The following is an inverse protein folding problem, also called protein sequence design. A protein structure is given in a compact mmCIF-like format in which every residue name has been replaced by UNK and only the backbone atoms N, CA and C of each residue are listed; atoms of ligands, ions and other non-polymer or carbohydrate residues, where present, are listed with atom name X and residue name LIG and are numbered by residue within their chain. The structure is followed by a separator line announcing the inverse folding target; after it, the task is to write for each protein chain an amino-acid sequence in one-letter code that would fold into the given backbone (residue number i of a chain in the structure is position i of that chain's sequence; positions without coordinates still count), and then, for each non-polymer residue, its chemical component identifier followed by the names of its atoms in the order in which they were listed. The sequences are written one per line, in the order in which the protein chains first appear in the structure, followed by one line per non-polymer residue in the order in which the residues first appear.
data_IF_963381975678
#
_entry.id   IF_963381975678
#
_cell.length_a   1.000
_cell.length_b   1.000
_cell.length_c   1.000
_cell.angle_alpha   90.00
_cell.angle_beta   90.00
_cell.angle_gamma   90.00
#
_symmetry.space_group_name_H-M   'P 1'
#
loop_
_entity.id
_entity.type
_entity.pdbx_description
1 polymer ?
#
# COMPACT_ATOMS: atom_id res chain seq x y z
N UNK A 1 28.16 -26.08 -14.14
CA UNK A 1 26.62 -26.47 -13.37
C UNK A 1 26.25 -25.65 -11.88
N UNK A 2 27.16 -25.84 -11.30
CA UNK A 2 26.99 -25.87 -9.93
C UNK A 2 26.48 -24.02 -9.39
N UNK A 3 26.90 -22.90 -10.29
CA UNK A 3 26.79 -21.44 -10.24
C UNK A 3 25.58 -21.06 -11.05
N UNK A 4 24.76 -21.58 -11.89
CA UNK A 4 23.88 -21.82 -12.51
C UNK A 4 22.75 -21.98 -10.96
N UNK A 5 22.86 -23.02 -10.11
CA UNK A 5 21.60 -23.00 -8.89
C UNK A 5 21.53 -21.87 -7.89
N UNK A 6 23.18 -22.05 -7.92
CA UNK A 6 23.46 -20.48 -6.46
C UNK A 6 23.33 -19.09 -6.90
N UNK A 7 22.90 -18.78 -8.09
CA UNK A 7 22.25 -17.69 -8.61
C UNK A 7 20.69 -17.54 -8.54
N UNK A 8 20.25 -19.08 -9.34
CA UNK A 8 18.70 -19.25 -8.87
C UNK A 8 18.30 -19.25 -7.54
N UNK A 9 18.78 -19.98 -6.90
CA UNK A 9 18.47 -19.93 -5.25
C UNK A 9 18.67 -18.34 -4.74
N UNK A 10 19.82 -17.64 -4.73
CA UNK A 10 20.19 -16.30 -4.30
C UNK A 10 19.08 -15.48 -4.79
N UNK A 11 18.66 -15.59 -5.89
CA UNK A 11 17.42 -14.64 -7.08
C UNK A 11 15.88 -15.28 -6.06
N UNK A 12 15.78 -16.09 -5.83
CA UNK A 12 14.87 -16.84 -5.31
C UNK A 12 14.35 -16.65 -3.67
N UNK A 13 15.37 -16.48 -3.16
CA UNK A 13 15.54 -16.73 -1.94
C UNK A 13 15.67 -14.67 -1.71
N UNK A 14 15.81 -14.00 -2.89
CA UNK A 14 15.78 -12.18 -2.45
C UNK A 14 14.07 -12.03 -3.31
N UNK A 15 13.61 -12.84 -3.47
CA UNK A 15 11.97 -12.51 -3.88
C UNK A 15 11.68 -12.84 -2.56
N UNK A 16 11.72 -13.89 -2.07
CA UNK A 16 10.86 -14.54 -0.77
C UNK A 16 10.92 -13.36 0.18
N UNK A 17 12.46 -12.19 0.88
CA UNK A 17 12.64 -11.72 1.57
C UNK A 17 11.73 -10.30 1.66
N UNK A 18 11.48 -9.76 -0.43
CA UNK A 18 10.90 -9.02 -0.09
C UNK A 18 9.14 -9.47 -0.09
N UNK A 19 8.89 -10.43 -0.42
CA UNK A 19 7.54 -10.58 -0.67
C UNK A 19 7.10 -10.86 1.35
N UNK A 20 7.77 -11.28 2.30
CA UNK A 20 7.71 -11.41 3.83
C UNK A 20 7.62 -10.36 4.29
N UNK A 21 8.91 -9.60 3.27
CA UNK A 21 8.83 -7.98 4.04
C UNK A 21 7.75 -6.64 4.04
N UNK A 22 7.01 -7.24 2.51
CA UNK A 22 5.43 -6.40 1.90
C UNK A 22 4.53 -7.05 2.96
N UNK A 23 4.59 -8.45 3.15
CA UNK A 23 3.38 -8.89 3.50
C UNK A 23 3.21 -8.49 5.41
N UNK A 24 4.08 -8.09 6.17
CA UNK A 24 4.61 -7.77 7.37
C UNK A 24 3.97 -6.32 7.86
N UNK A 25 4.46 -5.99 6.37
CA UNK A 25 4.26 -4.21 6.23
C UNK A 25 2.18 -3.72 6.31
N UNK A 26 1.83 -4.74 5.38
CA UNK A 26 0.72 -5.08 5.07
C UNK A 26 -0.25 -5.12 6.65
N UNK A 27 0.17 -6.24 7.11
CA UNK A 27 -0.42 -6.84 8.72
C UNK A 27 -0.24 -6.03 9.13
N UNK A 28 0.84 -5.23 9.26
CA UNK A 28 0.85 -4.12 10.69
C UNK A 28 0.23 -2.66 10.05
N UNK A 29 0.15 -2.12 9.17
CA UNK A 29 -0.81 -1.16 9.07
C UNK A 29 -2.25 -1.57 8.93
N UNK A 30 -2.76 -2.81 8.74
CA UNK A 30 -3.80 -3.33 9.15
C UNK A 30 -4.59 -3.35 10.22
N UNK A 31 -3.77 -3.96 11.30
CA UNK A 31 -3.92 -3.78 12.70
C UNK A 31 -4.00 -2.34 13.68
N UNK A 32 -3.14 -1.29 12.75
CA UNK A 32 -2.76 -0.37 13.03
C UNK A 32 -4.15 0.87 12.14
N UNK A 33 -4.35 0.46 11.30
CA UNK A 33 -5.95 1.00 11.01
C UNK A 33 -7.11 0.68 11.24
N UNK A 34 -7.26 -0.83 11.64
CA UNK A 34 -8.18 -1.23 12.24
C UNK A 34 -8.82 -0.61 13.92
N UNK A 35 -7.64 -1.27 14.50
CA UNK A 35 -7.94 -1.05 15.82
C UNK A 35 -7.81 0.19 16.33
N UNK A 36 -6.80 1.52 15.99
CA UNK A 36 -6.71 2.49 16.74
C UNK A 36 -7.33 3.56 15.76
N UNK A 37 -7.18 3.86 14.45
CA UNK A 37 -7.29 4.78 13.62
C UNK A 37 -9.44 5.23 13.41
N UNK A 38 -9.65 3.46 13.32
CA UNK A 38 -11.35 3.33 12.88
C UNK A 38 -11.98 4.13 14.24
N UNK A 39 -11.61 3.59 15.46
CA UNK A 39 -12.26 4.21 16.63
C UNK A 39 -12.11 5.27 17.13
N UNK A 40 -10.87 5.78 16.92
CA UNK A 40 -10.22 7.64 17.41
C UNK A 40 -10.63 8.41 16.22
N UNK A 41 -11.00 8.34 14.97
CA UNK A 41 -11.33 9.28 14.39
C UNK A 41 -12.04 8.85 13.49
N UNK A 42 -13.29 7.78 13.19
CA UNK A 42 -14.54 7.77 12.65
C UNK A 42 -15.51 7.46 13.87
N UNK A 43 -15.99 9.14 14.56
CA UNK A 43 -17.35 8.86 15.55
C UNK A 43 -18.14 7.88 15.01
N UNK A 44 -18.56 7.94 13.96
CA UNK A 44 -19.22 6.92 13.32
C UNK A 44 -19.31 5.59 13.49
N UNK A 45 -18.05 4.77 13.84
CA UNK A 45 -17.85 3.38 13.83
C UNK A 45 -18.20 2.84 15.00
N UNK A 46 -18.25 3.44 15.62
CA UNK A 46 -19.05 2.58 17.40
C UNK A 46 -20.72 2.47 17.15
N UNK A 47 -21.24 3.11 16.18
CA UNK A 47 -22.24 3.39 15.87
C UNK A 47 -22.72 2.17 14.31
N UNK A 48 -21.77 1.88 14.16
CA UNK A 48 -21.70 0.85 13.00
C UNK A 48 -22.42 -0.43 13.33
N UNK A 49 -23.58 -1.24 12.97
CA UNK A 49 -24.10 -2.61 12.82
C UNK A 49 -22.92 -3.43 12.40
N UNK A 50 -23.09 -4.96 13.10
CA UNK A 50 -22.13 -5.51 13.21
C UNK A 50 -22.09 -6.25 11.36
N UNK A 51 -22.91 -6.20 10.63
CA UNK A 51 -22.66 -6.15 9.55
C UNK A 51 -21.75 -5.03 8.51
N UNK A 52 -22.01 -3.86 9.20
CA UNK A 52 -21.20 -2.72 8.28
C UNK A 52 -19.96 -2.68 8.81
N UNK A 53 -19.37 -2.97 10.01
CA UNK A 53 -18.37 -3.55 10.65
C UNK A 53 -17.66 -4.44 10.21
N UNK A 54 -18.32 -5.61 9.27
CA UNK A 54 -17.46 -6.60 8.73
C UNK A 54 -17.54 -6.27 7.05
N UNK A 55 -18.09 -5.49 6.41
CA UNK A 55 -17.91 -4.55 5.40
C UNK A 55 -17.02 -3.25 5.35
N UNK A 56 -16.59 -3.21 6.74
CA UNK A 56 -15.86 -2.11 6.54
C UNK A 56 -14.54 -2.72 7.13
N UNK A 57 -14.11 -4.02 8.07
CA UNK A 57 -13.19 -4.73 8.32
C UNK A 57 -12.81 -5.13 6.95
N UNK A 58 -13.53 -5.57 5.58
CA UNK A 58 -13.31 -6.31 4.60
C UNK A 58 -11.90 -5.33 3.87
N UNK A 59 -10.59 -6.53 3.85
CA UNK A 59 -9.38 -5.68 3.52
C UNK A 59 -9.46 -5.27 2.04
N UNK A 60 -10.41 -5.50 1.07
CA UNK A 60 -11.19 -5.15 0.11
C UNK A 60 -10.96 -3.53 -0.35
N UNK A 61 -11.47 -3.41 0.94
CA UNK A 61 -12.19 -1.58 0.64
C UNK A 61 -10.40 -0.94 1.02
N UNK A 62 -9.67 -1.41 2.01
CA UNK A 62 -8.32 -0.32 2.23
C UNK A 62 -7.84 -0.69 1.34
N UNK A 63 -7.28 -1.83 0.80
CA UNK A 63 -6.30 -2.28 -0.23
C UNK A 63 -7.00 -1.33 -1.60
N UNK A 64 -8.00 -1.70 -2.00
CA UNK A 64 -8.29 -0.62 -2.95
C UNK A 64 -8.45 0.64 -2.74
N UNK A 65 -8.54 1.35 -1.88
CA UNK A 65 -8.46 2.91 -1.63
C UNK A 65 -6.89 2.87 -1.11
N UNK A 66 -6.01 1.90 -0.91
CA UNK A 66 -4.41 2.29 -1.12
C UNK A 66 -4.02 1.95 -2.40
N UNK A 67 -4.25 1.18 -3.44
CA UNK A 67 -4.20 1.11 -4.41
C UNK A 67 -4.51 2.12 -5.68
N UNK A 68 -5.69 2.95 -5.48
CA UNK A 68 -6.38 3.63 -5.87
C UNK A 68 -5.36 5.25 -5.45
N UNK A 69 -5.45 5.76 -4.61
CA UNK A 69 -3.77 6.26 -3.58
C UNK A 69 -2.36 6.20 -4.57
N UNK A 70 -2.10 5.26 -4.49
CA UNK A 70 -0.53 4.78 -5.00
C UNK A 70 -0.63 5.04 -6.66
N UNK A 71 -1.87 4.70 -7.21
CA UNK A 71 -1.81 4.83 -8.75
C UNK A 71 -1.95 6.13 -8.95
N UNK A 72 -2.58 6.83 -8.39
CA UNK A 72 -2.91 8.37 -8.14
C UNK A 72 -1.63 9.35 -7.92
N UNK A 73 -0.96 8.77 -6.84
CA UNK A 73 0.66 9.37 -6.62
C UNK A 73 1.40 9.23 -8.03
N UNK A 74 1.59 7.68 -8.09
CA UNK A 74 2.13 7.65 -9.55
C UNK A 74 1.79 8.10 -10.75
N UNK A 75 1.22 8.26 -10.94
CA UNK A 75 0.68 9.43 -12.04
C UNK A 75 0.69 10.19 -11.79
N UNK A 76 0.76 11.02 -10.96
CA UNK A 76 1.31 12.39 -10.76
C UNK A 76 2.80 12.75 -10.74
N UNK A 77 3.37 11.83 -10.44
CA UNK A 77 4.68 12.15 -9.96
C UNK A 77 5.66 11.55 -11.30
N UNK A 78 5.34 10.32 -12.30
CA UNK A 78 6.01 9.48 -13.28
C UNK A 78 5.05 10.36 -14.76
N UNK A 79 3.52 10.21 -14.78
CA UNK A 79 3.03 10.56 -16.01
C UNK A 79 2.72 12.09 -15.88
N UNK A 80 2.57 13.00 -14.96
CA UNK A 80 2.10 14.08 -15.19
C UNK A 80 2.94 14.91 -14.74
N UNK A 81 3.27 15.91 -15.81
CA UNK A 81 4.01 16.99 -15.87
C UNK A 81 3.72 18.37 -14.63
N UNK A 82 3.05 17.62 -13.81
CA UNK A 82 2.43 18.34 -12.75
C UNK A 82 3.48 18.48 -11.61
N UNK A 83 4.59 18.57 -11.25
CA UNK A 83 5.99 18.67 -10.84
C UNK A 83 7.17 18.76 -11.53
N UNK A 84 6.80 18.74 -12.55
CA UNK A 84 7.79 18.98 -13.75
C UNK A 84 8.12 20.59 -13.75
N UNK A 85 8.95 21.13 -12.76
CA UNK A 85 9.45 22.71 -12.77
C UNK A 85 9.49 23.49 -13.76
N UNK A 86 8.42 24.40 -14.06
CA UNK A 86 8.06 25.40 -15.17
C UNK A 86 9.77 26.41 -14.65
N UNK A 87 10.42 25.72 -16.09
CA UNK A 87 11.36 26.58 -17.03
C UNK A 87 10.46 27.66 -17.68
N UNK A 88 10.19 28.30 -17.22
CA UNK A 88 10.16 29.55 -17.31
C UNK A 88 11.37 30.29 -17.17
N UNK A 89 12.08 29.78 -18.28
CA UNK A 89 12.93 30.80 -18.59
C UNK A 89 12.48 32.44 -19.65
N UNK A 90 12.13 33.00 -18.61
CA UNK A 90 11.60 34.42 -19.07
C UNK A 90 12.85 34.78 -20.22
N UNK A 91 12.24 34.84 -21.21
CA UNK A 91 12.86 35.55 -22.55
C UNK A 91 11.75 36.70 -22.45
#
# INVERSE_FOLDING_TARGET
MQYKYAKVILLTSGFLSILIEILFYIMQVYEVTDKKISLIYIKGYSKLSKIEKIVWYDPGFSTFHALVAAALSFYLIVVSDLFKNGTQEEI
#
